data_IF_329283532043
#
_entry.id   IF_329283532043
#
_cell.length_a   1.000
_cell.length_b   1.000
_cell.length_c   1.000
_cell.angle_alpha   90.00
_cell.angle_beta   90.00
_cell.angle_gamma   90.00
#
_symmetry.space_group_name_H-M   'P 1'
#
loop_
_entity.id
_entity.type
_entity.pdbx_description
1 polymer ?
#
# COMPACT_ATOMS: atom_id res chain seq x y z
N UNK A 1 17.68 -2.97 3.25
CA UNK A 1 16.78 -4.04 2.53
C UNK A 1 15.52 -3.32 2.41
N UNK A 2 15.23 -4.04 1.22
CA UNK A 2 13.68 -2.85 0.62
C UNK A 2 12.92 -4.03 0.87
N UNK A 3 11.84 -3.85 0.32
CA UNK A 3 10.27 -4.46 0.60
C UNK A 3 9.77 -4.37 -0.36
N UNK A 4 9.28 -5.19 -1.43
CA UNK A 4 8.05 -5.12 -2.46
C UNK A 4 6.61 -5.20 -2.19
N UNK A 5 6.00 -3.74 -2.29
CA UNK A 5 4.81 -3.40 -2.21
C UNK A 5 4.32 -3.64 -3.49
N UNK A 6 3.02 -4.18 -3.87
CA UNK A 6 2.17 -3.93 -4.83
C UNK A 6 1.18 -3.38 -4.95
N UNK A 7 0.99 -1.91 -5.58
CA UNK A 7 0.06 -1.16 -5.65
C UNK A 7 -0.88 -1.25 -6.37
N UNK A 8 -2.50 -1.60 -6.15
CA UNK A 8 -3.25 -1.76 -7.08
C UNK A 8 -3.71 -0.13 -6.92
N UNK A 9 -4.14 0.41 -8.07
CA UNK A 9 -5.28 1.02 -8.17
C UNK A 9 -6.46 0.93 -8.54
N UNK A 10 -7.42 1.51 -8.11
CA UNK A 10 -8.44 1.84 -8.52
C UNK A 10 -9.42 1.03 -9.60
N UNK A 11 -8.55 1.74 -10.44
CA UNK A 11 -8.53 1.27 -12.63
C UNK A 11 -8.43 -0.23 -12.29
N UNK A 12 -7.66 -0.66 -11.27
CA UNK A 12 -7.02 -2.19 -11.89
C UNK A 12 -5.83 -2.06 -12.50
N UNK A 13 -5.32 -0.78 -12.39
CA UNK A 13 -3.75 -1.26 -13.07
C UNK A 13 -2.60 -1.42 -11.44
N UNK A 14 -1.69 -1.93 -12.11
CA UNK A 14 -0.79 -2.69 -10.45
C UNK A 14 0.90 -2.15 -10.93
N UNK A 15 1.52 -1.58 -10.16
CA UNK A 15 2.83 -1.45 -9.89
C UNK A 15 3.85 -1.98 -9.02
N UNK A 16 4.76 -2.14 -9.28
CA UNK A 16 5.40 -2.66 -7.97
C UNK A 16 6.27 -1.39 -7.07
N UNK A 17 6.54 -1.18 -5.88
CA UNK A 17 6.97 -0.18 -5.46
C UNK A 17 7.82 -0.68 -4.25
N UNK A 18 9.34 0.01 -4.26
CA UNK A 18 9.58 -0.74 -3.06
C UNK A 18 10.30 0.42 -2.49
N UNK A 19 10.61 0.02 -0.64
CA UNK A 19 11.27 0.70 -0.02
C UNK A 19 11.38 -0.01 1.08
N UNK A 20 12.16 0.66 1.66
CA UNK A 20 12.45 0.52 2.87
C UNK A 20 11.51 0.11 4.16
N UNK A 21 10.52 0.64 4.39
CA UNK A 21 9.49 0.68 5.03
C UNK A 21 8.06 0.88 4.85
N UNK A 22 7.36 0.96 5.50
CA UNK A 22 5.88 1.00 5.14
C UNK A 22 5.77 2.29 5.05
N UNK A 23 6.20 2.98 6.18
CA UNK A 23 6.38 4.80 6.14
C UNK A 23 6.77 5.04 5.23
N UNK A 24 8.12 4.39 4.49
CA UNK A 24 8.64 5.35 3.49
C UNK A 24 7.67 5.40 2.51
N UNK A 25 7.11 3.95 1.77
CA UNK A 25 6.38 3.49 0.86
C UNK A 25 5.23 4.85 0.92
N UNK A 26 4.61 4.93 1.65
CA UNK A 26 3.44 5.69 2.09
C UNK A 26 3.88 7.18 1.88
N UNK A 27 4.99 7.40 2.08
CA UNK A 27 5.11 9.01 1.63
C UNK A 27 5.58 8.67 0.10
N UNK A 28 6.44 7.96 -0.28
CA UNK A 28 6.31 7.94 -2.14
C UNK A 28 5.16 7.99 -2.64
N UNK A 29 4.53 6.94 -2.65
CA UNK A 29 3.06 6.71 -2.93
C UNK A 29 2.50 7.59 -3.15
N UNK A 30 2.08 8.65 -2.08
CA UNK A 30 1.31 9.80 -1.99
C UNK A 30 1.86 11.03 -2.74
N UNK A 31 2.94 11.23 -2.67
CA UNK A 31 4.02 12.30 -3.68
C UNK A 31 3.35 11.83 -4.96
N UNK A 32 3.70 10.18 -5.80
CA UNK A 32 3.26 10.34 -6.82
C UNK A 32 2.07 10.05 -7.18
N UNK A 33 1.26 9.78 -6.40
CA UNK A 33 -0.60 9.95 -6.40
C UNK A 33 -1.18 10.44 -5.24
N UNK A 34 -1.45 11.74 -5.42
CA UNK A 34 -1.58 12.79 -4.20
C UNK A 34 -2.92 12.29 -3.87
N UNK A 35 -3.66 11.71 -4.65
CA UNK A 35 -5.37 11.11 -3.86
C UNK A 35 -5.38 10.23 -4.21
N UNK A 36 -4.24 9.23 -4.13
CA UNK A 36 -4.40 7.38 -4.41
C UNK A 36 -5.42 7.18 -3.79
N UNK A 37 -5.86 5.79 -4.18
CA UNK A 37 -7.35 5.16 -4.02
C UNK A 37 -7.04 3.67 -5.18
N UNK A 38 -6.95 2.98 -4.04
CA UNK A 38 -6.54 1.60 -4.40
C UNK A 38 -6.26 0.66 -2.88
N UNK A 39 -5.38 -0.16 -3.40
CA UNK A 39 -5.07 -1.01 -1.97
C UNK A 39 -3.05 -0.92 -2.43
N UNK A 40 -2.19 -1.39 -1.30
CA UNK A 40 -1.40 -2.10 -1.44
C UNK A 40 -0.95 -3.53 -1.10
N UNK A 41 -0.61 -4.43 -1.13
CA UNK A 41 -0.39 -5.80 -1.23
C UNK A 41 0.79 -6.03 -0.64
N UNK A 42 1.54 -6.07 0.28
CA UNK A 42 3.06 -6.93 0.58
C UNK A 42 2.97 -7.96 1.76
N UNK A 43 4.10 -8.74 1.72
CA UNK A 43 4.49 -9.67 2.56
C UNK A 43 5.38 -8.77 4.07
N UNK A 44 5.29 -9.05 5.03
CA UNK A 44 5.73 -8.22 6.09
C UNK A 44 6.88 -9.14 6.89
N UNK A 45 7.58 -8.86 7.82
CA UNK A 45 8.62 -9.79 8.08
C UNK A 45 8.17 -11.33 8.77
N UNK A 46 7.08 -11.31 9.34
CA UNK A 46 6.81 -12.85 9.59
C UNK A 46 6.06 -13.03 8.39
N UNK A 47 6.36 -13.21 7.12
CA UNK A 47 6.05 -13.79 6.08
C UNK A 47 4.44 -13.77 5.88
N UNK A 48 3.70 -13.30 6.18
CA UNK A 48 2.14 -12.69 6.32
C UNK A 48 1.81 -11.75 5.27
N UNK A 49 1.29 -12.38 4.64
CA UNK A 49 0.38 -10.93 3.57
C UNK A 49 -0.53 -10.20 3.97
N UNK A 50 -0.43 -8.66 3.80
CA UNK A 50 -0.41 -7.70 4.49
C UNK A 50 -1.54 -6.91 3.28
N UNK A 51 -2.62 -6.12 3.35
CA UNK A 51 -3.42 -5.23 2.15
C UNK A 51 -3.73 -3.94 3.24
N UNK A 52 -3.78 -3.29 2.76
CA UNK A 52 -3.48 -1.50 2.77
C UNK A 52 -4.77 -1.42 2.03
N UNK A 53 -5.85 -0.61 2.60
CA UNK A 53 -6.21 -0.11 1.26
C UNK A 53 -6.32 1.59 1.61
N UNK A 54 -6.54 2.50 0.53
CA UNK A 54 -6.50 3.82 0.59
C UNK A 54 -7.46 4.18 -0.38
N UNK A 55 -7.91 5.88 0.04
CA UNK A 55 -9.15 6.15 -0.17
C UNK A 55 -8.81 7.60 0.13
N UNK A 56 -8.81 8.32 -1.46
CA UNK A 56 -8.58 9.81 -1.23
C UNK A 56 -7.33 10.17 -0.74
N UNK A 57 -6.26 9.21 -0.41
CA UNK A 57 -4.66 9.76 -0.49
C UNK A 57 -4.44 8.89 1.29
N UNK A 58 -5.71 8.35 1.88
CA UNK A 58 -5.42 8.43 3.23
C UNK A 58 -6.15 6.93 3.32
N UNK A 59 -5.29 6.29 4.31
CA UNK A 59 -5.42 4.82 4.65
C UNK A 59 -7.11 4.80 5.47
N UNK A 60 -7.43 3.66 4.96
CA UNK A 60 -8.54 2.95 5.10
C UNK A 60 -8.76 1.96 5.93
N UNK A 61 -9.16 2.02 7.36
CA UNK A 61 -9.09 0.98 7.85
C UNK A 61 -9.87 0.00 7.85
N UNK A 62 -9.41 -1.15 7.66
CA UNK A 62 -10.84 -2.20 7.72
C UNK A 62 -10.65 -2.54 8.77
N UNK A 63 -12.87 -2.62 9.28
CA UNK A 63 -12.65 -3.18 10.68
C UNK A 63 -12.66 -4.75 10.57
N UNK A 64 -11.99 -5.08 11.70
CA UNK A 64 -11.87 -6.59 11.12
C UNK A 64 -13.20 -6.45 12.00
N UNK A 65 -13.78 -8.17 11.53
CA UNK A 65 -14.84 -8.32 11.95
C UNK A 65 -14.49 -9.57 12.55
N UNK A 66 -14.45 -9.81 13.62
CA UNK A 66 -14.48 -10.34 14.63
C UNK A 66 -15.04 -11.92 14.91
#
# INVERSE_FOLDING_TARGET
MRYEYTVTKDSGEAEIMKAMSWKKLVKSLLLKYEKFSGWCTYINKKGHVQVKAFKDGKIVHERKRN
#
